data_IF_746525798525
#
_entry.id   IF_746525798525
#
_cell.length_a   1.000
_cell.length_b   1.000
_cell.length_c   1.000
_cell.angle_alpha   90.00
_cell.angle_beta   90.00
_cell.angle_gamma   90.00
#
_symmetry.space_group_name_H-M   'P 1'
#
loop_
_entity.id
_entity.type
_entity.pdbx_description
1 polymer ?
#
# COMPACT_ATOMS: atom_id res chain seq x y z
N UNK A 1 -5.01 14.44 -4.40
CA UNK A 1 -4.38 15.32 -4.47
C UNK A 1 -2.86 15.62 -3.69
N UNK A 2 -2.42 15.24 -3.17
CA UNK A 2 -1.23 15.75 -2.22
C UNK A 2 0.17 16.81 -2.93
N UNK A 3 0.06 16.56 -4.33
CA UNK A 3 0.81 17.45 -4.90
C UNK A 3 0.56 18.92 -5.08
N UNK A 4 1.63 20.04 -5.70
CA UNK A 4 1.24 21.10 -5.87
C UNK A 4 -0.06 21.33 -7.23
N UNK A 5 0.54 20.62 -8.15
CA UNK A 5 -0.46 20.63 -9.45
C UNK A 5 -0.94 19.16 -10.19
N UNK A 6 -2.50 19.00 -10.54
CA UNK A 6 -2.17 18.21 -11.67
C UNK A 6 -2.81 18.73 -12.97
N UNK A 7 -2.33 18.07 -13.81
CA UNK A 7 -2.56 18.72 -15.56
C UNK A 7 -3.63 17.04 -15.80
N UNK A 8 -4.89 17.12 -16.70
CA UNK A 8 -5.01 15.84 -17.50
C UNK A 8 -5.12 16.48 -18.86
N UNK A 9 -4.31 16.57 -19.41
CA UNK A 9 -4.20 16.97 -21.12
C UNK A 9 -5.12 16.11 -21.88
N UNK A 10 -5.33 14.89 -21.78
CA UNK A 10 -6.09 13.98 -22.17
C UNK A 10 -7.47 13.95 -21.99
N UNK A 11 -7.88 14.44 -21.04
CA UNK A 11 -9.35 14.39 -20.22
C UNK A 11 -10.14 12.66 -20.06
N UNK A 12 -8.96 12.09 -19.54
CA UNK A 12 -9.41 10.72 -18.85
C UNK A 12 -10.07 10.94 -17.93
N UNK A 13 -10.01 12.12 -16.82
CA UNK A 13 -10.49 12.12 -15.60
C UNK A 13 -11.51 13.58 -15.84
N UNK A 14 -11.64 14.27 -16.77
CA UNK A 14 -12.59 15.41 -16.83
C UNK A 14 -11.65 16.70 -17.52
N UNK A 15 -10.41 16.04 -17.57
CA UNK A 15 -9.71 17.26 -18.48
C UNK A 15 -9.21 18.53 -17.69
N UNK A 16 -8.42 19.79 -18.23
CA UNK A 16 -8.07 20.55 -17.72
C UNK A 16 -6.86 20.63 -16.42
N UNK A 17 -6.76 21.41 -15.10
CA UNK A 17 -5.81 21.85 -14.71
C UNK A 17 -6.06 22.06 -13.37
N UNK A 18 -5.47 21.34 -12.41
CA UNK A 18 -6.03 22.00 -10.70
C UNK A 18 -5.08 21.96 -10.17
N UNK A 19 -5.26 22.95 -9.00
CA UNK A 19 -3.87 22.94 -8.03
C UNK A 19 -4.62 22.19 -7.07
N UNK A 20 -3.49 21.35 -6.44
CA UNK A 20 -3.60 20.32 -5.32
C UNK A 20 -3.20 20.90 -3.69
N UNK A 21 -2.98 19.96 -3.08
CA UNK A 21 -3.21 20.75 -1.84
C UNK A 21 -1.80 21.17 -1.27
N UNK A 22 -0.49 20.83 -2.33
CA UNK A 22 0.33 21.79 -2.22
C UNK A 22 1.42 20.99 -0.73
N UNK A 23 0.93 19.63 -0.68
CA UNK A 23 1.72 19.07 0.96
C UNK A 23 2.82 18.30 0.85
N UNK A 24 3.17 17.92 -1.01
CA UNK A 24 3.79 17.02 -1.65
C UNK A 24 4.63 18.09 -2.88
N UNK A 25 5.91 18.15 -2.92
CA UNK A 25 6.59 19.13 -4.02
C UNK A 25 6.88 18.39 -4.92
N UNK A 26 5.65 18.04 -5.58
CA UNK A 26 5.09 17.37 -6.81
C UNK A 26 4.12 17.43 -7.39
N UNK A 27 4.87 17.32 -9.34
CA UNK A 27 3.10 17.38 -10.16
C UNK A 27 3.24 16.11 -10.80
N UNK A 28 1.77 16.24 -11.09
CA UNK A 28 1.45 14.79 -11.45
C UNK A 28 0.44 15.13 -13.00
N UNK A 29 0.95 14.70 -14.00
CA UNK A 29 0.10 14.63 -15.17
C UNK A 29 -0.64 13.03 -15.60
N UNK A 30 -2.11 13.44 -15.80
CA UNK A 30 -2.63 12.16 -15.95
C UNK A 30 -2.21 11.73 -17.13
N UNK A 31 -2.09 10.63 -17.56
CA UNK A 31 -1.92 10.10 -18.96
C UNK A 31 -3.37 9.07 -19.57
N UNK A 32 -3.07 9.12 -21.08
CA UNK A 32 -4.08 7.63 -21.54
C UNK A 32 -3.74 6.20 -21.05
N UNK A 33 -1.97 5.92 -20.87
CA UNK A 33 -2.16 4.74 -20.13
C UNK A 33 -2.27 4.75 -18.73
N UNK A 34 -2.27 2.68 -18.42
CA UNK A 34 -2.57 2.84 -17.22
C UNK A 34 -1.27 1.74 -16.83
N UNK A 35 -0.83 2.36 -15.85
CA UNK A 35 0.20 1.06 -15.13
C UNK A 35 -0.50 0.49 -13.89
N UNK A 36 -0.40 -0.96 -14.34
CA UNK A 36 -1.08 -2.18 -13.57
C UNK A 36 0.32 -3.37 -13.48
N UNK A 37 1.35 -3.13 -12.22
CA UNK A 37 2.03 -4.40 -11.87
C UNK A 37 2.42 -4.09 -10.42
N UNK A 38 2.47 -5.75 -10.02
CA UNK A 38 3.17 -5.91 -8.74
C UNK A 38 4.73 -5.16 -9.11
N UNK A 39 4.89 -4.67 -7.66
CA UNK A 39 5.95 -3.89 -7.40
C UNK A 39 6.72 -4.35 -6.27
N UNK A 40 8.03 -5.11 -5.47
CA UNK A 40 8.41 -4.64 -4.77
C UNK A 40 9.33 -3.34 -3.96
N UNK A 41 9.50 -2.88 -2.80
CA UNK A 41 10.48 -1.80 -2.76
C UNK A 41 10.90 -1.90 -1.49
N UNK A 42 11.77 -0.99 -1.01
CA UNK A 42 12.65 -0.84 -0.02
C UNK A 42 12.49 0.73 1.06
N UNK A 43 11.53 1.05 1.82
CA UNK A 43 11.39 2.60 2.14
C UNK A 43 13.03 3.23 2.56
N UNK A 44 13.43 4.52 2.29
CA UNK A 44 14.75 5.13 2.39
C UNK A 44 14.53 6.24 2.96
N UNK A 45 12.92 6.63 3.27
CA UNK A 45 12.61 8.12 4.40
C UNK A 45 12.99 7.21 5.61
N UNK A 46 13.38 8.32 6.37
CA UNK A 46 14.39 8.05 7.61
C UNK A 46 13.57 7.58 8.52
N UNK A 47 12.71 7.70 8.84
CA UNK A 47 11.39 7.54 10.30
C UNK A 47 11.00 6.02 9.70
N UNK A 48 11.09 5.20 8.23
CA UNK A 48 10.65 3.88 8.34
C UNK A 48 11.81 3.50 7.46
N UNK A 49 12.99 3.67 7.53
CA UNK A 49 14.06 3.34 6.59
C UNK A 49 13.95 1.63 6.90
N UNK A 50 14.31 1.33 5.59
CA UNK A 50 14.47 -0.73 5.89
C UNK A 50 13.32 -1.46 6.11
N UNK A 51 11.97 -0.45 5.50
CA UNK A 51 10.54 -1.13 5.85
C UNK A 51 10.82 -2.14 4.47
N UNK A 52 10.51 -2.86 4.44
CA UNK A 52 10.19 -3.77 3.38
C UNK A 52 8.68 -3.72 2.55
N UNK A 53 8.33 -3.25 1.26
CA UNK A 53 7.27 -3.14 0.56
C UNK A 53 6.63 -4.26 0.00
N UNK A 54 5.72 -4.40 -0.16
CA UNK A 54 5.71 -5.92 -1.09
C UNK A 54 4.03 -5.08 -1.72
N UNK A 55 3.46 -4.40 -3.17
CA UNK A 55 2.72 -4.04 -3.20
C UNK A 55 2.35 -3.99 -4.72
N UNK A 56 1.72 -2.98 -5.24
CA UNK A 56 0.95 -3.25 -7.19
C UNK A 56 0.30 -1.76 -7.13
N UNK A 57 1.31 -0.94 -8.46
CA UNK A 57 1.00 0.27 -8.74
C UNK A 57 -0.45 -0.09 -9.77
N UNK A 58 -0.87 0.77 -9.12
CA UNK A 58 -2.28 0.89 -10.27
C UNK A 58 -2.64 2.44 -10.10
N UNK A 59 -2.11 2.91 -11.42
CA UNK A 59 -2.26 4.57 -11.84
C UNK A 59 -2.24 5.07 -12.98
N UNK A 60 -3.01 6.02 -13.32
CA UNK A 60 -3.41 6.95 -14.33
C UNK A 60 -2.58 8.14 -14.39
N UNK A 61 -1.18 8.42 -14.90
CA UNK A 61 -0.74 9.23 -14.74
C UNK A 61 0.40 9.30 -14.41
N UNK A 62 1.29 10.20 -14.48
CA UNK A 62 3.26 10.17 -13.80
C UNK A 62 3.50 11.70 -13.65
N UNK A 63 4.16 11.48 -11.89
CA UNK A 63 4.54 12.26 -10.49
C UNK A 63 5.68 12.86 -11.30
N UNK A 64 6.20 13.58 -11.20
CA UNK A 64 7.70 14.38 -11.35
C UNK A 64 7.79 14.73 -10.20
N UNK A 65 8.83 14.44 -9.22
CA UNK A 65 8.92 14.56 -7.79
C UNK A 65 10.17 15.68 -7.80
N UNK A 66 10.04 16.77 -6.94
CA UNK A 66 11.13 17.53 -6.40
C UNK A 66 11.95 17.42 -4.95
N UNK A 67 11.29 16.95 -4.02
CA UNK A 67 11.38 16.38 -3.12
C UNK A 67 12.30 15.02 -3.07
N UNK A 68 12.47 14.68 -1.89
CA UNK A 68 13.04 12.63 -1.34
C UNK A 68 12.28 12.14 -1.85
N UNK A 69 13.00 11.07 -2.09
CA UNK A 69 11.59 9.90 -2.28
C UNK A 69 11.38 9.28 -1.03
N UNK A 70 10.00 8.40 -1.22
CA UNK A 70 9.57 7.93 -0.40
C UNK A 70 10.48 6.45 0.01
N UNK A 71 10.64 5.84 -1.14
CA UNK A 71 11.13 4.29 -0.84
C UNK A 71 12.11 3.98 -2.47
N UNK A 72 12.72 3.17 -2.64
CA UNK A 72 13.56 2.43 -3.78
C UNK A 72 12.89 1.39 -3.97
N UNK A 73 12.33 1.56 -5.62
CA UNK A 73 11.68 -0.13 -6.17
C UNK A 73 12.82 -1.11 -6.89
N UNK A 74 12.11 -2.28 -6.59
CA UNK A 74 13.09 -3.50 -6.97
C UNK A 74 13.74 -3.54 -8.13
N UNK A 75 13.60 -2.47 -9.08
CA UNK A 75 14.28 -2.46 -10.43
C UNK A 75 15.17 -0.80 -10.22
N UNK A 76 15.27 -0.35 -8.97
CA UNK A 76 16.62 0.84 -8.42
C UNK A 76 16.00 1.92 -9.11
N UNK A 77 14.40 2.22 -9.26
CA UNK A 77 14.18 3.76 -9.46
C UNK A 77 13.24 3.81 -8.23
N UNK A 78 13.77 5.56 -7.58
CA UNK A 78 12.96 6.19 -6.55
C UNK A 78 11.68 6.20 -7.15
N UNK A 79 10.81 6.25 -5.97
CA UNK A 79 9.27 6.33 -5.98
C UNK A 79 8.85 6.55 -4.69
N UNK A 80 7.84 7.55 -5.34
CA UNK A 80 7.43 8.73 -3.90
C UNK A 80 7.72 9.92 -3.67
N UNK A 81 7.39 10.50 -2.62
CA UNK A 81 7.76 11.59 -1.75
C UNK A 81 7.70 12.37 -0.89
N UNK A 82 8.43 12.51 0.30
CA UNK A 82 8.49 12.89 1.30
C UNK A 82 8.74 14.46 1.84
N UNK A 83 7.80 14.98 2.61
CA UNK A 83 7.99 16.28 2.80
C UNK A 83 7.49 16.50 4.75
N UNK A 84 8.36 16.58 5.14
CA UNK A 84 8.35 16.40 6.41
C UNK A 84 7.23 15.08 7.34
N UNK A 85 5.86 15.70 8.04
CA UNK A 85 5.53 14.03 8.13
C UNK A 85 4.10 13.74 7.03
N UNK A 86 4.52 14.33 5.70
CA UNK A 86 3.97 13.62 4.41
C UNK A 86 4.82 13.03 3.60
N UNK A 87 4.22 11.67 3.80
CA UNK A 87 4.64 10.65 2.69
C UNK A 87 3.95 10.35 1.58
N UNK A 88 3.99 10.51 0.43
CA UNK A 88 3.77 9.51 -0.73
C UNK A 88 3.84 8.62 -1.75
N UNK A 89 3.65 7.88 -1.88
CA UNK A 89 4.21 6.50 -3.25
C UNK A 89 3.12 5.82 -4.18
N UNK A 90 2.78 5.54 -5.34
CA UNK A 90 2.20 5.25 -5.92
C UNK A 90 1.96 3.72 -5.84
N UNK A 91 2.86 3.02 -4.98
CA UNK A 91 2.52 1.49 -4.08
C UNK A 91 1.04 1.17 -3.19
N UNK A 92 0.20 0.62 -3.41
CA UNK A 92 -0.68 0.20 -2.95
C UNK A 92 -0.56 -0.98 -2.03
N UNK A 93 -1.03 -1.59 -1.14
CA UNK A 93 -0.69 -2.51 -0.23
C UNK A 93 0.30 -2.05 1.02
N UNK A 94 0.35 -0.93 1.08
CA UNK A 94 1.85 -0.84 1.65
C UNK A 94 2.07 -1.07 3.63
N UNK A 95 1.32 -1.72 3.89
CA UNK A 95 0.59 -2.14 5.33
C UNK A 95 0.25 -3.30 5.86
N UNK A 96 0.17 -4.15 3.82
CA UNK A 96 0.04 -5.67 3.97
C UNK A 96 1.19 -6.48 4.33
N UNK A 97 2.65 -6.26 4.21
CA UNK A 97 3.39 -6.94 4.72
C UNK A 97 3.80 -7.08 6.64
N UNK A 98 3.04 -5.72 7.21
CA UNK A 98 3.27 -5.58 8.87
C UNK A 98 4.67 -4.80 8.82
N UNK A 99 5.71 -4.86 7.46
CA UNK A 99 7.20 -4.24 8.02
C UNK A 99 7.03 -2.73 8.27
N UNK A 100 6.29 -1.83 7.37
CA UNK A 100 5.79 -0.18 7.37
C UNK A 100 4.70 -0.18 8.60
N UNK A 101 3.74 -1.07 8.94
CA UNK A 101 3.05 -1.00 9.89
C UNK A 101 3.88 -0.91 11.54
N UNK A 102 4.45 -1.80 11.41
CA UNK A 102 5.59 -1.64 12.79
C UNK A 102 6.40 -0.39 13.13
N UNK A 103 6.65 -0.21 11.44
CA UNK A 103 7.75 1.38 11.49
C UNK A 103 6.84 2.97 11.95
N UNK A 104 5.63 2.77 11.51
CA UNK A 104 4.74 3.48 11.62
C UNK A 104 4.27 3.92 13.36
N UNK A 105 4.32 2.48 13.84
CA UNK A 105 3.39 2.19 14.94
C UNK A 105 4.97 3.08 15.58
N UNK A 106 6.05 2.44 16.04
CA UNK A 106 7.20 3.25 16.10
C UNK A 106 7.73 4.80 16.16
N UNK A 107 7.69 5.06 15.49
CA UNK A 107 7.43 6.43 14.69
C UNK A 107 6.21 7.08 15.81
N UNK A 108 5.39 6.72 15.68
CA UNK A 108 3.90 7.45 16.77
C UNK A 108 4.30 7.24 18.13
N UNK A 109 4.43 6.44 18.42
CA UNK A 109 5.05 6.08 19.65
C UNK A 109 6.89 6.46 20.06
N UNK A 110 7.67 6.86 19.46
CA UNK A 110 8.26 8.31 19.40
C UNK A 110 7.87 9.53 19.46
N UNK A 111 6.67 9.76 18.81
CA UNK A 111 6.43 11.40 18.66
C UNK A 111 5.90 11.13 19.44
N UNK A 112 4.83 10.47 20.53
CA UNK A 112 3.93 10.69 21.55
C UNK A 112 4.59 10.39 22.81
N UNK A 113 5.79 9.84 23.12
CA UNK A 113 6.56 9.63 24.13
C UNK A 113 5.74 8.09 24.92
N UNK A 114 5.36 7.78 23.90
CA UNK A 114 4.52 6.20 24.30
C UNK A 114 5.60 5.42 24.14
N UNK A 115 5.52 4.34 25.48
CA UNK A 115 6.50 2.24 25.26
C UNK A 115 6.11 2.02 24.10
N UNK A 116 7.13 2.04 22.99
CA UNK A 116 6.61 0.80 22.32
C UNK A 116 6.34 -0.40 22.26
N UNK A 117 6.41 -0.85 23.45
CA UNK A 117 6.92 -2.27 23.92
C UNK A 117 5.45 -3.15 24.23
N UNK A 118 4.26 -2.06 24.03
CA UNK A 118 2.96 -2.45 24.02
C UNK A 118 2.48 -3.32 22.95
N UNK A 119 2.98 -2.62 21.69
CA UNK A 119 2.36 -3.10 20.13
C UNK A 119 3.29 -3.62 19.71
N UNK A 120 2.82 -5.87 20.61
CA UNK A 120 3.11 -6.91 19.80
C UNK A 120 2.61 -6.80 18.42
N UNK A 121 2.86 -6.55 17.13
CA UNK A 121 1.92 -6.96 15.63
C UNK A 121 2.11 -8.35 15.35
N UNK A 122 0.66 -8.73 15.43
CA UNK A 122 0.32 -9.82 14.40
C UNK A 122 0.55 -9.92 13.22
N UNK A 123 1.55 -10.73 12.41
CA UNK A 123 1.93 -10.34 11.29
C UNK A 123 0.60 -10.61 10.08
N UNK A 124 0.61 -9.95 9.52
CA UNK A 124 -0.59 -9.90 8.47
C UNK A 124 -1.30 -11.24 8.15
N UNK A 125 0.35 -12.25 7.73
CA UNK A 125 -0.35 -13.76 6.99
C UNK A 125 -1.01 -14.46 8.57
N UNK A 126 -0.69 -14.13 9.74
CA UNK A 126 -0.98 -14.78 10.74
C UNK A 126 -2.45 -14.26 10.69
N UNK A 127 -3.09 -13.42 10.49
CA UNK A 127 -4.19 -12.25 10.47
C UNK A 127 -5.03 -13.22 9.51
N UNK A 128 -4.28 -13.04 8.24
CA UNK A 128 -5.08 -13.55 6.99
C UNK A 128 -5.28 -14.88 7.43
N UNK A 129 -4.26 -15.88 8.15
CA UNK A 129 -4.17 -17.07 8.06
C UNK A 129 -6.33 -16.93 8.88
N UNK A 130 -6.07 -16.06 10.05
CA UNK A 130 -6.99 -16.29 10.69
C UNK A 130 -8.37 -15.78 10.43
N UNK A 131 -8.58 -14.94 9.44
CA UNK A 131 -9.72 -14.74 8.74
C UNK A 131 -10.06 -15.78 7.58
N UNK A 132 -9.28 -16.86 7.25
CA UNK A 132 -9.33 -17.72 5.99
C UNK A 132 -9.61 -18.89 6.96
N UNK A 133 -9.34 -19.13 8.52
CA UNK A 133 -10.28 -20.13 9.22
C UNK A 133 -11.46 -19.73 10.16
N UNK A 134 -11.58 -18.75 9.91
CA UNK A 134 -13.04 -17.71 10.08
C UNK A 134 -14.00 -18.18 9.46
N UNK A 135 -13.48 -17.65 7.93
CA UNK A 135 -14.51 -17.90 6.85
C UNK A 135 -14.63 -19.41 6.70
N UNK A 136 -13.85 -20.11 7.21
CA UNK A 136 -14.36 -21.82 6.32
C UNK A 136 -14.36 -22.31 7.37
N UNK A 137 -14.89 -22.04 8.67
CA UNK A 137 -15.62 -22.54 9.92
C UNK A 137 -16.97 -21.97 9.88
N UNK A 138 -17.08 -20.79 9.04
CA UNK A 138 -18.66 -20.45 9.28
C UNK A 138 -19.34 -21.15 7.70
N UNK A 139 -18.30 -21.48 6.85
CA UNK A 139 -18.70 -22.80 5.62
C UNK A 139 -19.15 -23.79 5.63
N UNK A 140 -18.29 -24.32 7.28
CA UNK A 140 -18.59 -25.76 7.60
C UNK A 140 -19.79 -25.86 8.18
N UNK A 141 -20.11 -24.48 9.23
CA UNK A 141 -21.39 -24.80 9.93
C UNK A 141 -22.45 -24.46 8.83
N UNK A 142 -22.61 -23.82 8.05
CA UNK A 142 -23.69 -23.44 7.13
C UNK A 142 -23.87 -24.58 5.97
N UNK A 143 -23.28 -25.49 5.42
CA UNK A 143 -23.12 -26.16 4.50
C UNK A 143 -23.01 -27.68 5.18
N UNK A 144 -23.29 -28.92 4.57
CA UNK A 144 -23.41 -30.48 4.82
C UNK A 144 -22.07 -30.41 4.04
N UNK A 145 -21.34 -30.64 4.66
CA UNK A 145 -19.76 -31.07 4.62
C UNK A 145 -19.68 -32.39 4.09
N UNK A 146 -20.28 -33.15 4.94
CA UNK A 146 -20.51 -34.94 4.26
C UNK A 146 -21.14 -35.07 3.26
N UNK A 147 -22.00 -34.75 2.89
CA UNK A 147 -22.71 -34.40 1.35
C UNK A 147 -21.52 -33.90 0.10
N UNK A 148 -21.11 -32.82 1.14
CA UNK A 148 -19.85 -32.21 -0.30
C UNK A 148 -18.64 -33.15 -0.68
N UNK A 149 -17.88 -33.65 0.99
CA UNK A 149 -17.16 -34.66 0.62
C UNK A 149 -17.51 -36.14 -0.09
N UNK A 150 -18.58 -36.46 0.18
CA UNK A 150 -19.16 -37.87 -0.53
C UNK A 150 -19.16 -37.43 -1.74
N UNK A 151 -19.46 -36.02 -2.60
CA UNK A 151 -19.92 -35.65 -4.01
C UNK A 151 -18.17 -35.92 -4.39
N UNK A 152 -16.84 -35.34 -4.29
CA UNK A 152 -15.68 -35.24 -3.92
C UNK A 152 -15.52 -36.66 -4.58
N UNK A 153 -15.47 -37.51 -3.19
CA UNK A 153 -15.07 -39.09 -3.97
C UNK A 153 -15.81 -39.17 -4.22
N UNK A 154 -16.63 -39.46 -5.06
CA UNK A 154 -17.27 -40.36 -5.86
C UNK A 154 -17.33 -39.70 -7.48
N UNK A 155 -16.26 -39.34 -7.56
CA UNK A 155 -16.24 -37.96 -9.05
C UNK A 155 -14.79 -38.73 -9.19
N UNK A 156 -14.39 -39.67 -9.55
CA UNK A 156 -13.12 -40.63 -9.72
C UNK A 156 -13.47 -42.21 -10.31
#
# INVERSE_FOLDING_TARGET
MLGETLSDPYGTEGGGEMRGMGLLPVDTVFSDRKTRTRMQAVVTASEFAGAELDGYEIHTGKTTVRGESFCTLENGQPDGCVNGSVFGTYLHGLFDTGSLTQKLAEYLCRRKGIPCEQASPISHEAYQEQQFDLLAEGIRRALDMEAIYALMERGH
#
